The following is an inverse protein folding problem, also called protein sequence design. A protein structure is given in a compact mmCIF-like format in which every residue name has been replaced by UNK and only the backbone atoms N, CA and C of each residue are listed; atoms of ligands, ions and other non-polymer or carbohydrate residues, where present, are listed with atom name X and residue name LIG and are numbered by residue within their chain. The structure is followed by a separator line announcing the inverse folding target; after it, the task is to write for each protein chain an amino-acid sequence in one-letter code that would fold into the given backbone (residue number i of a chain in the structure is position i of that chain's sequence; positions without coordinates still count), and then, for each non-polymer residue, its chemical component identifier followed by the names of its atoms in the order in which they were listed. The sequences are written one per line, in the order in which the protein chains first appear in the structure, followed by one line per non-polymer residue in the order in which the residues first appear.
data_IF_612449124793
#
_entry.id   IF_612449124793
#
_cell.length_a   1.000
_cell.length_b   1.000
_cell.length_c   1.000
_cell.angle_alpha   90.00
_cell.angle_beta   90.00
_cell.angle_gamma   90.00
#
_symmetry.space_group_name_H-M   'P 1'
#
loop_
_entity.id
_entity.type
_entity.pdbx_description
1 polymer ?
#
# COMPACT_ATOMS: atom_id res chain seq x y z
N UNK A 1 -3.93 -13.67 6.53
CA UNK A 1 -5.18 -13.36 6.39
C UNK A 1 -5.23 -12.39 7.65
N UNK A 2 -6.20 -10.86 7.07
CA UNK A 2 -6.38 -10.21 8.26
C UNK A 2 -7.62 -10.30 8.46
N UNK A 3 -8.15 -10.09 9.96
CA UNK A 3 -9.43 -10.23 10.71
C UNK A 3 -10.13 -9.09 10.06
N UNK A 4 -11.36 -9.32 9.13
CA UNK A 4 -12.30 -8.59 9.05
C UNK A 4 -13.73 -8.26 9.20
N UNK A 5 -13.79 -7.98 9.90
CA UNK A 5 -15.63 -7.76 10.60
C UNK A 5 -16.24 -6.93 9.72
N UNK A 6 -17.41 -7.54 9.34
CA UNK A 6 -18.27 -6.73 7.79
C UNK A 6 -18.89 -5.37 8.25
N UNK A 7 -18.41 -4.81 9.09
CA UNK A 7 -18.68 -3.51 9.21
C UNK A 7 -17.31 -2.35 8.91
N UNK A 8 -16.52 -3.20 8.48
CA UNK A 8 -14.84 -2.55 8.18
C UNK A 8 -14.31 -2.81 7.05
N UNK A 9 -14.96 -4.10 6.18
CA UNK A 9 -14.52 -5.07 4.83
C UNK A 9 -15.10 -3.80 3.76
N UNK A 10 -13.63 -3.61 3.31
CA UNK A 10 -13.63 -2.93 2.00
C UNK A 10 -13.39 -4.08 1.02
N UNK A 11 -14.51 -4.18 0.04
CA UNK A 11 -14.15 -5.65 -0.99
C UNK A 11 -14.33 -5.05 -2.79
N UNK A 12 -14.64 -3.86 -3.00
CA UNK A 12 -14.39 -3.07 -4.14
C UNK A 12 -13.06 -3.12 -5.03
N UNK A 13 -12.95 -4.13 -5.89
CA UNK A 13 -11.82 -4.13 -6.41
C UNK A 13 -10.66 -2.58 -6.83
N UNK A 14 -11.88 -1.65 -7.33
CA UNK A 14 -11.55 -0.39 -7.67
C UNK A 14 -11.07 0.47 -6.52
N UNK A 15 -11.69 0.48 -5.57
CA UNK A 15 -11.09 1.10 -3.83
C UNK A 15 -9.94 0.80 -3.52
N UNK A 16 -9.26 -1.08 -3.84
CA UNK A 16 -8.25 -0.80 -3.42
C UNK A 16 -7.46 -1.03 -3.78
N UNK A 17 -7.56 -1.21 -5.17
CA UNK A 17 -6.77 -0.84 -5.89
C UNK A 17 -6.11 0.56 -5.80
N UNK A 18 -7.10 1.78 -6.04
CA UNK A 18 -6.85 2.83 -6.03
C UNK A 18 -6.20 3.54 -4.66
N UNK A 19 -6.49 2.53 -3.22
CA UNK A 19 -5.57 2.95 -1.91
C UNK A 19 -3.91 2.17 -1.89
N UNK A 20 -3.76 1.13 -3.09
CA UNK A 20 -2.57 0.39 -3.24
C UNK A 20 -1.74 1.94 -4.30
N UNK A 21 -2.30 2.63 -5.33
CA UNK A 21 -1.89 3.23 -6.29
C UNK A 21 -1.14 4.81 -5.03
N UNK A 22 -2.45 4.99 -3.88
CA UNK A 22 -1.92 6.10 -3.47
C UNK A 22 -0.74 6.19 -2.45
N UNK A 23 -1.13 4.87 -1.80
CA UNK A 23 0.02 4.65 -0.51
C UNK A 23 0.77 3.25 -0.98
N UNK A 24 1.76 3.73 -2.47
CA UNK A 24 2.52 2.38 -2.98
C UNK A 24 3.79 1.83 -2.23
N UNK A 25 4.63 2.90 -1.46
CA UNK A 25 5.56 2.12 -0.54
C UNK A 25 4.55 1.55 0.29
N UNK A 26 4.64 0.17 0.40
CA UNK A 26 4.36 -1.15 1.22
C UNK A 26 5.29 -1.91 1.93
N UNK A 27 4.62 -2.52 2.37
CA UNK A 27 5.29 -3.95 2.96
C UNK A 27 5.51 -5.32 2.51
N UNK A 28 6.51 -5.42 1.53
CA UNK A 28 6.76 -6.97 1.00
C UNK A 28 6.83 -7.73 2.04
N UNK A 29 6.03 -9.06 3.05
CA UNK A 29 6.40 -10.20 3.02
C UNK A 29 6.18 -11.33 2.27
N UNK A 30 7.63 -12.11 2.54
CA UNK A 30 7.44 -13.44 1.86
C UNK A 30 8.02 -14.59 3.41
N UNK A 31 7.92 -15.73 2.64
CA UNK A 31 8.49 -17.04 3.76
C UNK A 31 9.10 -17.86 3.57
N UNK A 32 10.88 -17.53 3.38
CA UNK A 32 11.54 -18.23 3.16
C UNK A 32 12.25 -19.50 3.69
N UNK A 33 13.22 -20.56 3.54
CA UNK A 33 14.17 -20.77 4.52
C UNK A 33 14.45 -20.27 5.75
N UNK A 34 14.54 -19.03 5.93
CA UNK A 34 14.92 -18.09 6.70
C UNK A 34 14.16 -17.95 7.65
N UNK A 35 12.54 -18.00 7.42
CA UNK A 35 11.43 -17.71 8.18
C UNK A 35 11.27 -16.70 7.14
N UNK A 36 10.27 -15.75 7.63
CA UNK A 36 9.42 -14.28 7.64
C UNK A 36 10.73 -13.31 7.53
N UNK A 37 10.46 -12.36 6.14
CA UNK A 37 11.31 -11.46 5.84
C UNK A 37 10.31 -10.34 5.51
N UNK A 38 10.53 -8.85 5.86
CA UNK A 38 9.62 -7.87 5.36
C UNK A 38 10.45 -7.04 5.12
N UNK A 39 10.55 -6.47 3.73
CA UNK A 39 10.84 -5.40 3.38
C UNK A 39 10.20 -4.05 3.14
N UNK A 40 10.59 -2.87 3.05
CA UNK A 40 9.40 -1.47 3.15
C UNK A 40 10.22 -1.23 1.54
N UNK A 41 9.03 -1.35 0.38
CA UNK A 41 9.61 -1.26 -1.05
C UNK A 41 8.51 -0.14 -2.00
N UNK A 42 8.80 0.44 -2.74
CA UNK A 42 7.65 0.99 -3.70
C UNK A 42 6.89 -0.01 -4.60
N UNK A 43 6.18 0.27 -5.15
CA UNK A 43 5.42 -0.86 -5.51
C UNK A 43 5.27 -0.27 -6.96
N UNK A 44 4.94 -0.66 -7.91
CA UNK A 44 3.98 0.08 -9.08
C UNK A 44 2.57 -1.09 -9.14
N UNK A 45 1.89 -0.58 -9.67
CA UNK A 45 0.42 -1.12 -9.78
C UNK A 45 -0.02 -1.74 -11.44
N UNK A 46 -0.11 -2.77 -11.99
CA UNK A 46 -0.34 -2.98 -13.48
C UNK A 46 -1.71 -3.53 -13.48
N UNK A 47 -2.44 -3.01 -14.30
CA UNK A 47 -3.64 -4.14 -14.60
C UNK A 47 -3.59 -4.67 -15.74
N UNK A 48 -3.76 -6.21 -15.79
CA UNK A 48 -3.47 -6.74 -17.10
C UNK A 48 -4.49 -7.72 -17.01
N UNK A 49 -6.09 -7.32 -17.94
CA UNK A 49 -7.38 -7.78 -17.94
C UNK A 49 -8.05 -7.64 -16.34
N UNK A 50 -8.82 -8.39 -15.86
CA UNK A 50 -9.43 -8.23 -14.85
C UNK A 50 -8.63 -8.04 -13.86
N UNK A 51 -7.12 -8.65 -13.62
CA UNK A 51 -6.47 -8.80 -12.72
C UNK A 51 -5.18 -7.81 -11.95
N UNK A 52 -4.70 -7.37 -11.11
CA UNK A 52 -3.56 -6.77 -10.44
C UNK A 52 -2.44 -7.32 -10.72
N UNK A 53 -1.49 -6.51 -11.15
CA UNK A 53 0.29 -7.07 -10.78
C UNK A 53 0.64 -6.13 -10.11
N UNK A 54 1.24 -6.49 -8.68
CA UNK A 54 2.17 -5.59 -8.10
C UNK A 54 3.68 -5.56 -8.72
N UNK A 55 4.35 -4.68 -9.10
CA UNK A 55 5.86 -4.94 -9.60
C UNK A 55 6.83 -3.96 -8.42
N UNK A 56 7.69 -4.29 -8.37
CA UNK A 56 9.50 -3.80 -7.70
C UNK A 56 10.00 -4.44 -8.07
N UNK A 57 11.38 -4.06 -7.53
CA UNK A 57 12.40 -4.26 -7.10
C UNK A 57 13.30 -4.35 -5.82
N UNK A 58 14.24 -4.95 -5.40
CA UNK A 58 15.41 -5.45 -4.29
C UNK A 58 16.70 -5.17 -4.63
N UNK A 59 17.36 -5.41 -3.28
CA UNK A 59 18.89 -5.52 -4.03
C UNK A 59 18.91 -6.38 -3.99
N UNK A 60 20.22 -7.17 -4.82
CA UNK A 60 20.46 -8.30 -5.68
C UNK A 60 20.94 -9.19 -4.35
N UNK A 61 21.38 -8.49 -3.19
CA UNK A 61 21.83 -9.58 -2.28
C UNK A 61 20.40 -9.53 -1.30
N UNK A 62 19.48 -9.01 -1.42
CA UNK A 62 18.25 -9.33 -0.16
C UNK A 62 17.78 -10.91 -0.59
N UNK A 63 17.80 -11.68 0.67
CA UNK A 63 17.26 -13.18 0.48
C UNK A 63 16.02 -13.08 -0.11
N UNK A 64 15.05 -11.94 0.37
CA UNK A 64 13.66 -12.13 -0.24
C UNK A 64 13.30 -12.69 -2.01
N UNK A 65 14.74 -12.62 -2.33
CA UNK A 65 14.68 -12.27 -3.82
C UNK A 65 14.81 -14.45 -4.51
N UNK A 66 15.46 -14.50 -3.66
CA UNK A 66 15.04 -16.58 -3.50
C UNK A 66 14.00 -17.01 -3.31
N UNK A 67 13.41 -16.09 -1.91
CA UNK A 67 11.74 -16.77 -1.62
C UNK A 67 10.63 -16.22 -2.89
N UNK A 68 10.81 -15.44 -3.55
CA UNK A 68 10.23 -15.09 -4.42
C UNK A 68 10.45 -15.76 -5.87
N UNK A 69 11.40 -16.66 -6.01
CA UNK A 69 12.45 -17.02 -7.41
C UNK A 69 11.24 -18.61 -7.00
N UNK A 70 11.17 -18.96 -5.92
CA UNK A 70 10.48 -20.50 -5.31
C UNK A 70 9.33 -20.72 -5.63
N UNK A 71 8.55 -20.18 -6.62
CA UNK A 71 7.53 -19.51 -6.45
C UNK A 71 6.23 -20.19 -5.45
N UNK A 72 6.16 -19.09 -4.57
CA UNK A 72 5.32 -18.94 -3.24
C UNK A 72 4.61 -17.60 -3.30
N UNK A 73 3.66 -18.28 -2.23
CA UNK A 73 2.43 -16.74 -2.16
C UNK A 73 3.54 -15.61 -1.48
N UNK A 74 3.20 -14.37 -1.66
CA UNK A 74 3.60 -13.57 -1.36
C UNK A 74 2.62 -12.50 -0.39
N UNK A 75 3.02 -11.78 0.47
CA UNK A 75 2.06 -10.98 1.02
C UNK A 75 2.31 -9.05 0.55
N UNK A 76 1.88 -8.37 0.04
CA UNK A 76 2.23 -7.01 -0.12
C UNK A 76 1.10 -6.07 1.04
N UNK A 77 1.50 -5.20 1.51
CA UNK A 77 0.52 -4.31 3.20
C UNK A 77 0.67 -3.43 2.16
N UNK A 78 -0.40 -2.72 2.25
CA UNK A 78 -0.37 -1.13 1.91
C UNK A 78 -1.16 -0.45 2.94
N UNK A 79 -0.62 0.02 4.12
CA UNK A 79 -1.00 1.11 4.72
C UNK A 79 -1.25 2.25 4.71
N UNK A 80 -2.67 2.62 4.81
CA UNK A 80 -3.03 4.04 4.61
C UNK A 80 -3.16 4.87 6.01
N UNK A 81 -3.27 5.93 6.25
CA UNK A 81 -3.70 6.64 7.33
C UNK A 81 -4.41 6.16 8.49
N UNK A 82 -3.80 6.68 10.18
CA UNK A 82 -4.61 5.67 11.17
C UNK A 82 -4.38 7.09 12.41
N UNK A 83 -5.28 6.59 13.15
CA UNK A 83 -5.45 8.13 14.08
C UNK A 83 -6.24 7.01 15.58
N UNK A 84 -5.94 7.54 16.67
CA UNK A 84 -6.11 7.05 17.96
C UNK A 84 -7.25 7.77 18.13
N UNK A 85 -8.81 7.40 19.03
CA UNK A 85 -10.23 8.00 18.55
C UNK A 85 -10.57 8.08 20.01
N UNK A 86 -11.03 8.99 20.84
CA UNK A 86 -10.73 9.31 22.05
C UNK A 86 -12.49 9.20 22.60
N UNK A 87 -12.79 8.41 23.34
CA UNK A 87 -14.22 8.11 23.72
C UNK A 87 -14.66 9.68 24.20
N UNK A 88 -14.12 10.75 24.55
CA UNK A 88 -14.39 11.60 25.07
C UNK A 88 -15.07 12.46 23.70
N UNK A 89 -14.86 11.87 22.47
CA UNK A 89 -15.52 13.09 21.31
C UNK A 89 -16.62 12.39 21.08
N UNK A 90 -17.62 11.20 21.46
CA UNK A 90 -18.62 10.63 21.36
C UNK A 90 -19.70 11.28 22.59
N UNK A 91 -20.92 11.29 22.12
CA UNK A 91 -22.21 11.54 22.79
C UNK A 91 -22.74 11.22 23.46
N UNK A 92 -22.41 9.73 23.58
CA UNK A 92 -22.72 8.77 24.90
C UNK A 92 -22.03 8.38 25.75
N UNK A 93 -22.35 7.82 26.95
CA UNK A 93 -21.36 6.82 27.55
C UNK A 93 -22.12 5.74 27.85
N UNK A 94 -21.37 4.25 28.53
CA UNK A 94 -19.68 4.66 28.25
C UNK A 94 -19.51 4.29 26.73
N UNK A 95 -18.24 4.54 26.72
CA UNK A 95 -17.80 4.37 25.24
C UNK A 95 -15.64 3.82 26.06
N UNK A 96 -15.42 3.35 25.09
CA UNK A 96 -13.88 2.77 24.99
C UNK A 96 -13.15 3.55 24.03
N UNK A 97 -11.57 3.53 24.26
CA UNK A 97 -11.30 4.25 22.69
C UNK A 97 -10.49 3.39 21.81
N UNK A 98 -10.23 3.73 20.60
CA UNK A 98 -9.79 3.18 19.82
C UNK A 98 -8.71 3.58 18.71
N UNK A 99 -8.57 2.22 17.41
CA UNK A 99 -7.99 3.24 16.47
C UNK A 99 -8.75 3.22 15.19
N UNK A 100 -9.15 3.94 14.29
CA UNK A 100 -8.96 4.44 12.87
C UNK A 100 -7.99 4.12 11.95
N UNK A 101 -8.32 3.08 11.05
CA UNK A 101 -7.26 3.12 9.90
C UNK A 101 -7.44 2.28 8.75
N UNK A 102 -6.56 2.48 7.97
CA UNK A 102 -7.03 1.69 6.67
C UNK A 102 -5.90 1.36 6.09
N UNK A 103 -5.98 -0.24 5.99
CA UNK A 103 -5.22 -1.23 5.29
C UNK A 103 -5.69 -2.14 4.05
N UNK A 104 -4.51 -2.28 2.92
CA UNK A 104 -4.85 -3.08 1.90
C UNK A 104 -3.82 -4.30 1.74
N UNK A 105 -4.40 -5.74 2.17
CA UNK A 105 -3.59 -6.96 2.11
C UNK A 105 -3.59 -7.38 0.36
N UNK A 106 -2.37 -7.31 0.47
CA UNK A 106 -2.60 -8.05 -1.42
C UNK A 106 -2.09 -9.21 -1.30
N UNK A 107 -2.67 -10.74 -1.68
CA UNK A 107 -1.74 -11.72 -1.76
C UNK A 107 -2.24 -12.30 -3.18
N UNK A 108 -0.28 -13.39 -3.42
CA UNK A 108 -0.71 -13.40 -4.98
C UNK A 108 0.99 -14.28 -5.23
N UNK A 109 0.61 -15.18 -6.35
CA UNK A 109 2.03 -15.34 -6.77
C UNK A 109 2.97 -15.00 -7.14
N UNK A 110 4.09 -14.35 -6.47
CA UNK A 110 5.09 -14.22 -6.92
C UNK A 110 6.00 -14.66 -7.91
N UNK A 111 6.59 -14.28 -8.35
CA UNK A 111 8.20 -14.60 -9.46
C UNK A 111 9.07 -13.79 -9.17
N UNK A 112 10.40 -13.94 -9.24
CA UNK A 112 11.21 -13.09 -10.05
C UNK A 112 11.66 -12.44 -11.02
N UNK A 113 12.44 -11.91 -11.41
CA UNK A 113 12.20 -11.19 -12.91
C UNK A 113 13.69 -10.58 -12.88
N UNK A 114 14.51 -11.45 -13.37
CA UNK A 114 15.98 -11.07 -13.79
C UNK A 114 16.55 -10.92 -15.27
N UNK A 115 15.47 -9.31 -15.91
CA UNK A 115 15.38 -8.89 -17.08
C UNK A 115 16.21 -7.35 -17.08
N UNK A 116 16.58 -7.34 -17.74
CA UNK A 116 17.55 -5.89 -17.56
C UNK A 116 16.46 -4.99 -18.44
N UNK A 117 16.10 -5.32 -19.39
CA UNK A 117 15.00 -4.59 -20.06
C UNK A 117 13.73 -3.98 -19.07
N UNK A 118 13.20 -5.21 -18.68
CA UNK A 118 12.25 -5.15 -18.33
C UNK A 118 12.32 -4.21 -16.89
N UNK A 119 13.58 -4.39 -16.02
CA UNK A 119 14.24 -3.61 -14.73
C UNK A 119 13.94 -2.40 -15.41
N UNK A 120 14.90 -1.97 -16.15
CA UNK A 120 15.07 -0.56 -16.83
C UNK A 120 13.78 -0.02 -17.05
N UNK A 121 12.41 -0.60 -18.05
CA UNK A 121 11.17 0.07 -17.73
C UNK A 121 10.60 0.23 -16.48
N UNK A 122 10.63 -0.99 -15.54
CA UNK A 122 10.15 -0.36 -14.07
C UNK A 122 10.87 0.27 -13.20
N UNK A 123 12.23 0.95 -13.50
CA UNK A 123 12.08 1.71 -12.75
C UNK A 123 12.35 3.29 -13.43
N UNK A 124 11.85 3.32 -14.64
CA UNK A 124 11.91 4.57 -15.44
C UNK A 124 10.14 4.92 -14.99
N UNK A 125 9.32 3.51 -14.93
CA UNK A 125 7.91 4.08 -14.76
C UNK A 125 8.10 4.69 -13.67
N UNK A 126 8.15 3.88 -12.37
CA UNK A 126 8.71 4.54 -11.16
C UNK A 126 8.90 6.06 -11.21
N UNK A 127 10.24 6.19 -11.43
CA UNK A 127 10.88 7.33 -11.63
C UNK A 127 9.72 8.44 -11.95
N UNK A 128 8.97 8.36 -13.20
CA UNK A 128 8.24 8.92 -13.53
C UNK A 128 7.09 9.17 -13.15
N UNK A 129 6.52 8.53 -12.16
CA UNK A 129 5.52 8.52 -11.31
C UNK A 129 5.90 9.39 -10.06
N UNK A 130 6.68 9.07 -9.39
CA UNK A 130 8.02 10.11 -8.27
C UNK A 130 8.13 11.46 -8.85
N UNK A 131 8.86 11.72 -10.29
CA UNK A 131 9.12 12.53 -10.58
C UNK A 131 7.77 13.60 -11.10
N UNK A 132 6.61 13.28 -11.45
CA UNK A 132 5.84 13.65 -11.83
C UNK A 132 5.05 15.34 -11.39
N UNK A 133 5.44 16.20 -9.92
CA UNK A 133 5.34 17.03 -9.27
C UNK A 133 6.24 18.10 -9.42
N UNK A 134 7.20 17.56 -9.80
CA UNK A 134 8.72 18.47 -9.22
C UNK A 134 9.16 19.28 -10.73
N UNK A 135 9.45 20.12 -10.37
CA UNK A 135 9.73 21.70 -11.36
C UNK A 135 11.04 21.07 -12.10
N UNK A 136 11.72 20.49 -12.17
CA UNK A 136 12.53 19.58 -13.13
C UNK A 136 13.00 18.33 -12.69
N UNK A 137 11.96 17.68 -13.18
CA UNK A 137 11.54 16.21 -13.15
C UNK A 137 13.25 15.42 -13.07
N UNK A 138 13.43 14.38 -12.34
CA UNK A 138 14.67 14.01 -12.91
C UNK A 138 14.56 12.46 -13.70
N UNK A 139 15.54 12.26 -14.85
CA UNK A 139 15.15 11.00 -16.13
C UNK A 139 16.29 10.38 -15.81
N UNK A 140 16.05 9.10 -16.06
CA UNK A 140 17.20 8.23 -15.94
C UNK A 140 18.35 7.94 -17.27
N UNK A 141 17.01 8.52 -18.24
CA UNK A 141 17.57 8.47 -19.84
C UNK A 141 18.61 9.60 -19.75
N UNK A 142 19.11 10.41 -18.84
CA UNK A 142 19.58 11.44 -18.61
C UNK A 142 21.27 11.13 -18.03
N UNK A 143 21.67 9.99 -17.46
CA UNK A 143 22.21 8.86 -16.90
C UNK A 143 22.99 8.33 -17.89
N UNK A 144 24.34 8.52 -17.56
CA UNK A 144 25.21 7.48 -18.51
C UNK A 144 25.03 6.00 -18.58
N UNK A 145 25.17 5.64 -19.82
CA UNK A 145 24.33 4.12 -20.28
C UNK A 145 25.40 2.97 -19.08
N UNK A 146 26.89 3.70 -19.31
CA UNK A 146 27.38 2.07 -18.22
C UNK A 146 27.07 2.87 -16.89
N UNK A 147 26.87 3.70 -16.42
CA UNK A 147 26.57 3.43 -14.90
C UNK A 147 25.06 2.99 -14.61
N UNK A 148 24.26 3.40 -15.47
CA UNK A 148 22.84 2.50 -15.31
C UNK A 148 22.79 1.12 -15.19
N UNK A 149 23.56 0.44 -16.34
CA UNK A 149 24.32 -1.14 -16.35
C UNK A 149 24.65 -1.17 -14.81
N UNK A 150 25.34 -0.38 -14.49
CA UNK A 150 26.30 -0.49 -13.39
C UNK A 150 25.01 -0.86 -12.39
N UNK A 151 24.27 0.36 -11.70
CA UNK A 151 23.42 -0.04 -11.19
C UNK A 151 21.72 -1.06 -11.51
N UNK A 152 21.76 -1.08 -12.45
CA UNK A 152 20.84 -2.38 -12.89
C UNK A 152 21.16 -3.69 -12.47
N UNK A 153 22.80 -3.84 -12.37
CA UNK A 153 23.28 -5.32 -12.17
C UNK A 153 23.19 -5.56 -10.40
N UNK A 154 22.92 -4.36 -9.36
CA UNK A 154 23.12 -4.27 -8.48
C UNK A 154 21.59 -4.62 -7.55
N UNK A 155 20.21 -5.21 -8.33
CA UNK A 155 19.22 -5.20 -7.83
C UNK A 155 18.41 -6.69 -9.08
N UNK A 156 17.45 -6.76 -8.56
CA UNK A 156 16.39 -8.16 -9.09
C UNK A 156 14.83 -7.30 -8.96
N UNK A 157 14.20 -7.40 -9.96
CA UNK A 157 12.83 -7.48 -10.07
C UNK A 157 11.76 -8.45 -9.82
N UNK A 158 10.84 -8.39 -9.35
CA UNK A 158 9.75 -9.41 -8.68
C UNK A 158 8.46 -8.67 -9.53
N UNK A 159 7.41 -9.97 -9.64
CA UNK A 159 6.18 -9.51 -9.68
C UNK A 159 5.36 -10.47 -8.74
N UNK A 160 4.19 -9.51 -8.46
CA UNK A 160 2.99 -10.66 -7.64
C UNK A 160 1.93 -10.48 -8.58
N UNK A 161 1.55 -11.66 -9.10
CA UNK A 161 -0.02 -11.58 -9.84
C UNK A 161 -1.01 -11.72 -8.28
N UNK A 162 -2.01 -10.71 -7.89
CA UNK A 162 -2.79 -10.77 -7.09
C UNK A 162 -3.79 -11.77 -7.29
N UNK A 163 -3.68 -12.58 -6.57
CA UNK A 163 -4.96 -13.55 -6.64
C UNK A 163 -6.19 -13.28 -5.44
N UNK A 164 -6.28 -12.32 -4.55
CA UNK A 164 -6.80 -11.76 -3.12
C UNK A 164 -6.18 -10.55 -2.63
N UNK A 165 -7.03 -9.91 -2.70
CA UNK A 165 -7.31 -8.47 -1.97
C UNK A 165 -8.01 -8.55 -0.60
N UNK A 166 -7.53 -8.12 0.28
CA UNK A 166 -8.10 -8.10 1.78
C UNK A 166 -8.09 -6.53 1.96
N UNK A 167 -9.37 -5.62 2.16
CA UNK A 167 -9.41 -4.54 2.66
C UNK A 167 -10.09 -4.17 3.83
N UNK A 168 -9.07 -3.68 4.99
CA UNK A 168 -9.85 -3.10 6.79
C UNK A 168 -10.11 -1.41 6.15
N UNK A 169 -10.91 -0.98 6.29
CA UNK A 169 -11.31 0.19 6.39
C UNK A 169 -12.32 0.84 7.86
N UNK A 170 -11.52 0.76 8.77
CA UNK A 170 -11.98 1.05 10.29
C UNK A 170 -11.94 2.39 10.17
N UNK A 171 -13.53 3.22 10.00
CA UNK A 171 -13.59 4.50 10.07
C UNK A 171 -14.99 4.55 10.77
N UNK A 172 -15.03 3.95 11.78
CA UNK A 172 -16.21 4.35 12.95
C UNK A 172 -17.24 4.02 12.02
N UNK A 173 -17.69 2.82 11.27
CA UNK A 173 -18.73 2.87 10.56
C UNK A 173 -19.92 2.31 11.97
N UNK A 174 -19.21 1.50 13.07
CA UNK A 174 -20.13 0.99 13.64
C UNK A 174 -20.43 1.74 14.54
N UNK A 175 -20.62 2.90 14.73
CA UNK A 175 -20.87 4.29 15.61
C UNK A 175 -22.40 4.79 15.28
N UNK A 176 -23.03 5.34 15.98
CA UNK A 176 -24.06 6.36 16.14
C UNK A 176 -23.71 7.20 15.01
N UNK A 177 -24.67 7.26 14.19
CA UNK A 177 -24.65 8.38 13.07
C UNK A 177 -23.90 10.10 13.26
N UNK A 178 -24.68 10.38 14.65
CA UNK A 178 -24.39 11.55 15.63
C UNK A 178 -22.93 11.85 15.97
N UNK A 179 -22.49 10.19 16.13
CA UNK A 179 -20.87 10.69 16.82
C UNK A 179 -20.13 10.90 15.66
N UNK A 180 -20.18 10.69 14.20
CA UNK A 180 -19.28 10.41 13.25
C UNK A 180 -18.98 11.99 12.79
N UNK A 181 -19.69 12.51 12.76
CA UNK A 181 -19.41 14.68 12.63
C UNK A 181 -18.22 15.06 13.96
N UNK A 182 -18.73 14.47 15.40
CA UNK A 182 -17.63 14.59 15.89
C UNK A 182 -16.49 14.46 16.07
N UNK A 183 -16.52 13.05 15.79
CA UNK A 183 -15.02 12.79 15.54
C UNK A 183 -13.88 13.58 14.30
N UNK A 184 -14.94 13.51 12.47
CA UNK A 184 -14.04 14.05 12.47
C UNK A 184 -13.69 15.53 12.39
N UNK A 185 -14.83 16.27 13.36
CA UNK A 185 -14.14 17.75 13.70
C UNK A 185 -13.27 17.55 14.60
N UNK A 186 -13.39 16.54 15.83
CA UNK A 186 -11.94 16.61 16.73
C UNK A 186 -11.04 16.09 15.83
N UNK A 187 -10.30 15.30 14.89
CA UNK A 187 -9.27 14.91 13.80
C UNK A 187 -8.72 15.99 12.99
N UNK A 188 -9.91 17.16 12.43
CA UNK A 188 -9.77 18.26 11.98
C UNK A 188 -8.69 19.15 12.80
N UNK A 189 -9.19 19.28 14.11
CA UNK A 189 -8.36 20.30 15.16
C UNK A 189 -6.94 19.56 15.56
N UNK A 190 -6.94 17.91 15.10
CA UNK A 190 -5.61 17.85 15.34
C UNK A 190 -4.58 18.44 14.39
N UNK A 191 -3.11 18.49 14.76
CA UNK A 191 -2.12 19.09 13.59
C UNK A 191 -1.08 17.78 12.87
N UNK A 192 -1.56 16.38 12.95
CA UNK A 192 -1.25 15.55 12.74
C UNK A 192 -1.83 15.01 11.06
N UNK A 193 -0.97 14.70 9.62
CA UNK A 193 -1.34 14.29 8.41
C UNK A 193 -2.23 13.29 8.78
N UNK A 194 -2.07 12.35 9.77
CA UNK A 194 -2.61 11.06 9.91
C UNK A 194 -4.32 11.32 10.13
N UNK A 195 -4.91 12.44 11.07
CA UNK A 195 -5.54 12.12 11.74
C UNK A 195 -6.88 13.27 10.61
N UNK A 196 -6.16 14.24 9.75
CA UNK A 196 -6.69 14.81 8.58
C UNK A 196 -6.74 13.67 7.54
N UNK A 197 -5.97 12.75 7.50
CA UNK A 197 -6.38 11.37 6.12
C UNK A 197 -7.44 10.49 6.69
N UNK A 198 -7.49 10.08 8.14
CA UNK A 198 -9.01 9.38 8.42
C UNK A 198 -10.01 10.26 8.06
N UNK A 199 -9.97 12.05 8.85
CA UNK A 199 -11.01 12.41 9.04
C UNK A 199 -12.08 12.70 7.49
N UNK A 200 -10.57 12.73 6.39
CA UNK A 200 -10.95 13.04 5.23
C UNK A 200 -11.89 11.91 4.86
N UNK A 201 -11.21 10.23 4.73
CA UNK A 201 -11.52 9.11 4.52
C UNK A 201 -12.96 8.61 5.23
N UNK A 202 -13.14 9.40 6.20
CA UNK A 202 -14.40 9.19 6.85
C UNK A 202 -15.82 10.08 6.57
N UNK A 203 -15.67 11.14 5.91
CA UNK A 203 -16.30 11.97 4.81
C UNK A 203 -16.24 11.36 3.73
N UNK A 204 -15.39 11.05 3.39
CA UNK A 204 -15.54 9.86 1.51
C UNK A 204 -16.77 8.65 1.95
N UNK A 205 -16.71 7.99 2.86
CA UNK A 205 -17.68 6.89 3.11
C UNK A 205 -18.86 7.16 3.25
N UNK A 206 -19.10 8.44 3.83
CA UNK A 206 -20.42 8.68 3.85
C UNK A 206 -21.30 9.47 2.91
N UNK A 207 -20.95 10.05 1.77
CA UNK A 207 -21.42 10.54 1.02
C UNK A 207 -21.05 9.17 0.08
N UNK A 208 -20.37 8.44 -0.46
CA UNK A 208 -20.45 6.93 -1.67
C UNK A 208 -21.87 6.52 -1.12
N UNK A 209 -22.53 6.23 -2.50
CA UNK A 209 -23.74 5.37 -2.58
C UNK A 209 -24.12 4.37 -2.43
#
# INVERSE_FOLDING_TARGET
MVYLPPPFTESRPEILAAHIERYNFGLLVTQGAAGLIASHIPFLVERRGDRLCLQGHLARANPQLADLAADGEALAIFSGPHAYISPGWYGAAPAVPTWNYVDVHAYGDARAVDDPDWLRALLRRLSERHEAGEAKPWRMQDLPEPYLDGMLRGIGGFEIRVSRLEGKFKLSQNRPAADRPRIVAALEARADADSHGVARLMRERETAP
#
